data_IF_788550776125
#
_entry.id   IF_788550776125
#
_cell.length_a   1.000
_cell.length_b   1.000
_cell.length_c   1.000
_cell.angle_alpha   90.00
_cell.angle_beta   90.00
_cell.angle_gamma   90.00
#
_symmetry.space_group_name_H-M   'P 1'
#
loop_
_entity.id
_entity.type
_entity.pdbx_description
1 polymer ?
#
# COMPACT_ATOMS: atom_id res chain seq x y z
N UNK A 1 7.02 2.88 5.76
CA UNK A 1 5.85 1.33 5.24
C UNK A 1 4.68 2.21 5.32
N UNK A 2 3.66 1.88 4.84
CA UNK A 2 2.36 1.86 4.79
C UNK A 2 1.60 0.68 4.01
N UNK A 3 0.58 0.68 5.10
CA UNK A 3 -0.24 -0.92 5.29
C UNK A 3 -1.22 -0.76 3.65
N UNK A 4 -1.42 -1.35 2.86
CA UNK A 4 -2.08 -1.37 1.46
C UNK A 4 -3.24 -2.47 2.13
N UNK A 5 -3.41 -3.27 2.21
CA UNK A 5 -4.49 -4.48 2.76
C UNK A 5 -5.41 -4.38 3.66
N UNK A 6 -6.04 -5.09 3.92
CA UNK A 6 -7.44 -5.27 4.85
C UNK A 6 -7.91 -4.11 4.70
N UNK A 7 -8.65 -3.94 3.40
CA UNK A 7 -9.61 -3.09 2.94
C UNK A 7 -10.80 -2.55 2.67
N UNK A 8 -11.39 -4.25 2.17
CA UNK A 8 -12.73 -4.78 2.10
C UNK A 8 -13.05 -5.42 2.93
N UNK A 9 -14.56 -5.47 3.26
CA UNK A 9 -15.50 -4.19 2.46
C UNK A 9 -15.30 -3.07 3.30
N UNK A 10 -15.11 -1.76 2.80
CA UNK A 10 -15.47 -0.52 2.54
C UNK A 10 -15.92 -0.22 3.86
N UNK A 11 -16.84 -0.48 3.88
CA UNK A 11 -18.30 -0.02 4.83
C UNK A 11 -17.52 -0.60 6.23
N UNK A 12 -16.72 -1.73 6.42
CA UNK A 12 -16.37 -2.09 7.50
C UNK A 12 -14.79 -1.78 7.95
N UNK A 13 -14.16 -1.59 7.38
CA UNK A 13 -12.76 -1.33 7.21
C UNK A 13 -11.96 0.03 7.07
N UNK A 14 -12.87 1.06 6.60
CA UNK A 14 -12.73 2.21 6.39
C UNK A 14 -11.88 2.89 7.54
N UNK A 15 -12.42 2.86 8.86
CA UNK A 15 -12.21 3.25 9.79
C UNK A 15 -11.14 2.86 10.47
N UNK A 16 -10.22 1.79 10.29
CA UNK A 16 -8.96 1.68 10.60
C UNK A 16 -8.35 0.99 9.46
N UNK A 17 -8.05 0.90 8.08
CA UNK A 17 -7.21 0.65 7.58
C UNK A 17 -7.74 1.06 6.04
N UNK A 18 -6.16 1.59 5.43
CA UNK A 18 -6.28 2.43 4.32
C UNK A 18 -6.86 1.24 3.01
N UNK A 19 -7.02 1.89 2.26
CA UNK A 19 -6.82 1.16 1.10
C UNK A 19 -5.42 1.63 0.01
N UNK A 20 -5.00 1.01 -1.07
CA UNK A 20 -3.92 1.31 -1.28
C UNK A 20 -3.53 3.00 -2.20
N UNK A 21 -4.50 3.81 -2.36
CA UNK A 21 -4.64 4.83 -2.70
C UNK A 21 -4.30 5.75 -1.73
N UNK A 22 -4.96 5.58 -0.52
CA UNK A 22 -5.12 6.48 1.00
C UNK A 22 -3.75 6.10 1.30
N UNK A 23 -3.17 4.97 1.00
CA UNK A 23 -1.47 4.83 2.04
C UNK A 23 -0.51 5.47 0.83
N UNK A 24 -0.91 5.58 -0.47
CA UNK A 24 0.15 6.61 -1.25
C UNK A 24 -0.16 8.34 -1.02
N UNK A 25 -1.35 8.54 -0.66
CA UNK A 25 -1.68 10.02 0.30
C UNK A 25 -0.93 10.02 1.21
N UNK A 26 -1.17 9.60 2.10
CA UNK A 26 -0.50 9.07 3.60
C UNK A 26 0.58 9.93 3.27
N UNK A 27 1.38 8.45 2.42
CA UNK A 27 2.99 8.85 2.22
C UNK A 27 3.10 10.01 1.38
N UNK A 28 2.49 10.77 1.22
CA UNK A 28 2.36 12.68 0.30
C UNK A 28 2.07 13.10 1.55
N UNK A 29 1.15 13.17 2.31
CA UNK A 29 1.04 14.11 3.52
C UNK A 29 2.48 14.15 4.40
N UNK A 30 3.00 12.91 4.98
CA UNK A 30 4.29 12.87 5.17
C UNK A 30 5.60 13.24 4.95
N UNK A 31 5.87 14.26 3.75
CA UNK A 31 6.51 14.08 2.65
C UNK A 31 7.12 13.26 2.71
N UNK A 32 7.21 12.00 2.32
CA UNK A 32 7.86 10.35 2.19
C UNK A 32 8.92 10.47 1.07
N UNK A 33 9.92 10.28 0.74
CA UNK A 33 10.90 10.46 -0.66
C UNK A 33 10.65 8.74 -0.89
N UNK A 34 10.05 7.95 0.24
CA UNK A 34 10.11 6.63 -0.34
C UNK A 34 9.37 6.36 0.64
N UNK A 35 8.35 5.39 0.16
CA UNK A 35 7.51 4.36 0.39
C UNK A 35 7.63 2.61 0.68
N UNK A 36 7.20 1.79 1.38
CA UNK A 36 6.73 0.40 1.15
C UNK A 36 6.07 0.22 1.56
N UNK A 37 5.59 -0.92 0.45
CA UNK A 37 4.32 -1.27 0.72
C UNK A 37 4.11 -2.29 1.67
N UNK A 38 3.39 -2.80 2.64
CA UNK A 38 3.19 -3.82 3.67
C UNK A 38 1.60 -4.23 4.25
N UNK A 39 1.70 -4.96 4.58
CA UNK A 39 0.39 -5.85 5.46
C UNK A 39 -0.39 -6.35 4.40
N UNK A 40 -0.18 -6.99 3.21
CA UNK A 40 -0.73 -7.98 1.70
C UNK A 40 0.11 -8.72 1.75
N UNK A 41 -0.51 -9.56 1.17
CA UNK A 41 -0.24 -11.00 0.72
C UNK A 41 -0.11 -12.20 1.49
N UNK A 42 0.17 -11.75 3.37
CA UNK A 42 0.22 -13.20 3.61
C UNK A 42 -0.47 -13.70 4.58
N UNK A 43 -1.49 -12.86 5.19
CA UNK A 43 -2.53 -13.31 5.86
C UNK A 43 -4.11 -12.89 4.94
N UNK A 44 -5.23 -13.76 4.96
CA UNK A 44 -6.48 -13.69 4.61
C UNK A 44 -7.33 -13.55 5.68
N UNK A 45 -7.43 -11.78 5.66
CA UNK A 45 -7.99 -11.08 6.92
C UNK A 45 -9.17 -10.46 6.45
N UNK A 46 -9.50 -9.78 5.06
CA UNK A 46 -10.69 -8.90 4.43
C UNK A 46 -10.97 -10.04 3.21
N UNK A 47 -11.87 -9.21 2.52
CA UNK A 47 -12.80 -9.59 1.15
C UNK A 47 -11.81 -8.89 -0.30
N UNK A 48 -10.84 -8.28 -0.28
CA UNK A 48 -9.85 -8.23 -1.19
C UNK A 48 -9.32 -9.30 -1.89
N UNK A 49 -9.49 -9.23 -2.91
CA UNK A 49 -7.92 -10.45 -3.94
C UNK A 49 -6.35 -10.04 -3.21
N UNK A 50 -6.07 -10.89 -2.71
CA UNK A 50 -4.80 -11.24 -2.28
C UNK A 50 -4.13 -10.39 -3.17
N UNK A 51 -3.96 -10.49 -4.35
CA UNK A 51 -2.94 -9.81 -5.59
C UNK A 51 -3.34 -8.50 -6.06
N UNK A 52 -4.25 -8.02 -5.20
CA UNK A 52 -4.70 -6.55 -5.83
C UNK A 52 -4.04 -5.24 -5.10
N UNK A 53 -3.63 -5.77 -3.88
CA UNK A 53 -3.11 -4.36 -3.34
C UNK A 53 -1.76 -4.13 -4.06
N UNK A 54 -1.22 -4.72 -4.46
CA UNK A 54 0.40 -4.29 -4.82
C UNK A 54 -0.46 -4.03 -6.22
N UNK A 55 -0.88 -4.37 -7.11
CA UNK A 55 -1.15 -3.41 -8.11
C UNK A 55 -2.13 -2.32 -8.49
N UNK A 56 -2.95 -1.91 -7.34
CA UNK A 56 -3.25 -1.01 -6.95
C UNK A 56 -2.26 0.37 -6.06
N UNK A 57 -1.74 -0.02 -5.45
CA UNK A 57 -0.57 0.54 -5.05
C UNK A 57 0.31 1.01 -5.78
N UNK A 58 1.69 0.03 -6.82
CA UNK A 58 1.98 0.80 -8.13
C UNK A 58 1.33 2.01 -8.78
N UNK A 59 0.25 1.32 -9.55
CA UNK A 59 -0.85 2.48 -10.05
C UNK A 59 -1.22 3.58 -9.33
N UNK A 60 -1.45 4.00 -8.14
CA UNK A 60 -1.75 4.86 -7.54
C UNK A 60 -0.52 5.94 -7.40
N UNK A 61 0.88 5.47 -7.18
CA UNK A 61 2.57 5.60 -6.86
C UNK A 61 2.31 6.49 -8.36
N UNK A 62 2.42 5.96 -9.50
CA UNK A 62 2.61 6.28 -10.90
C UNK A 62 1.86 7.87 -10.89
N UNK A 63 0.49 7.21 -10.93
CA UNK A 63 -0.71 8.42 -11.01
C UNK A 63 -0.29 10.02 -10.35
N UNK A 64 0.61 9.85 -8.95
CA UNK A 64 0.35 10.91 -7.89
C UNK A 64 1.85 11.14 -8.41
N UNK A 65 2.15 11.42 -9.48
CA UNK A 65 3.75 11.78 -9.82
C UNK A 65 5.20 12.57 -8.61
N UNK A 66 4.66 12.30 -7.54
CA UNK A 66 5.69 12.62 -6.17
C UNK A 66 6.32 11.56 -5.21
N UNK A 67 5.99 10.32 -5.68
CA UNK A 67 6.65 9.43 -4.95
C UNK A 67 7.51 8.26 -6.28
N UNK A 68 8.42 8.79 -6.28
CA UNK A 68 9.72 8.12 -7.25
C UNK A 68 10.28 6.44 -6.56
N UNK A 69 10.11 5.94 -5.21
CA UNK A 69 10.39 4.78 -4.67
C UNK A 69 8.95 4.26 -4.20
N UNK A 70 8.33 3.93 -4.67
CA UNK A 70 6.90 3.57 -3.99
C UNK A 70 7.26 1.80 -4.28
N UNK A 71 7.95 1.15 -3.04
CA UNK A 71 8.47 -0.25 -3.08
C UNK A 71 7.62 -1.55 -2.57
N UNK A 72 7.06 -2.38 -4.19
CA UNK A 72 6.87 -3.36 -3.69
C UNK A 72 7.60 -4.66 -3.46
N UNK A 73 8.29 -5.07 -2.63
CA UNK A 73 9.17 -6.59 -2.59
C UNK A 73 8.35 -7.77 -2.70
N UNK A 74 9.54 -8.62 -2.39
CA UNK A 74 9.12 -10.11 -2.33
C UNK A 74 9.28 -10.34 -0.74
N UNK A 75 8.63 -11.48 -0.25
CA UNK A 75 9.15 -11.46 1.14
C UNK A 75 10.76 -12.37 0.80
N UNK A 76 11.11 -11.77 2.27
CA UNK A 76 12.44 -11.72 2.19
C UNK A 76 13.21 -10.78 1.35
N UNK A 77 13.33 -10.24 0.39
CA UNK A 77 13.94 -9.34 -0.15
C UNK A 77 14.21 -8.10 0.67
N UNK A 78 15.71 -7.52 0.60
CA UNK A 78 16.60 -6.58 0.86
C UNK A 78 16.46 -5.20 -0.09
N UNK A 79 16.94 -4.01 0.74
CA UNK A 79 16.60 -2.95 -0.30
C UNK A 79 17.69 -2.02 0.50
N UNK A 80 18.48 -1.26 0.11
CA UNK A 80 19.25 -0.33 0.73
C UNK A 80 18.31 1.27 0.62
N UNK A 81 18.35 1.73 1.53
CA UNK A 81 17.36 3.19 1.97
C UNK A 81 18.07 4.61 1.65
#
# INVERSE_FOLDING_TARGET
AMPIGAYEPTLMMQSTHMNPEEAVQAAIDVQANKTLAIHFGTFDLSDEPLSEPPERFEAAAVEALSIEDAWVIKIGERRVF
#
